data_IF_785938251765
#
_entry.id   IF_785938251765
#
_cell.length_a   1.000
_cell.length_b   1.000
_cell.length_c   1.000
_cell.angle_alpha   90.00
_cell.angle_beta   90.00
_cell.angle_gamma   90.00
#
_symmetry.space_group_name_H-M   'P 1'
#
loop_
_entity.id
_entity.type
_entity.pdbx_description
1 polymer ?
#
# COMPACT_ATOMS: atom_id res chain seq x y z
N UNK A 1 15.01 18.69 25.59
CA UNK A 1 13.73 19.41 25.89
C UNK A 1 12.44 18.51 25.18
N UNK A 2 12.62 17.91 24.20
CA UNK A 2 12.17 16.71 23.51
C UNK A 2 11.59 15.69 24.22
N UNK A 3 10.43 15.35 25.37
CA UNK A 3 10.06 14.75 26.00
C UNK A 3 8.56 15.57 26.18
N UNK A 4 7.63 15.74 25.08
CA UNK A 4 6.13 15.61 25.24
C UNK A 4 5.66 14.87 24.94
N UNK A 5 5.31 13.51 25.41
CA UNK A 5 4.25 12.79 24.55
C UNK A 5 2.95 13.31 24.60
N UNK A 6 2.65 14.44 24.31
CA UNK A 6 1.18 14.77 23.68
C UNK A 6 0.48 13.89 23.16
N UNK A 7 -0.18 12.88 23.77
CA UNK A 7 -1.49 12.19 22.73
C UNK A 7 -1.81 12.84 22.00
N UNK A 8 -1.42 12.76 20.95
CA UNK A 8 -2.35 13.69 19.51
C UNK A 8 -3.52 12.88 19.88
N UNK A 9 -4.66 13.69 20.35
CA UNK A 9 -6.38 13.78 20.55
C UNK A 9 -5.95 13.86 19.49
N UNK A 10 -6.78 12.89 18.10
CA UNK A 10 -7.14 13.21 16.65
C UNK A 10 -8.71 14.36 16.62
N UNK A 11 -8.68 15.62 15.46
CA UNK A 11 -9.43 16.40 15.38
C UNK A 11 -10.64 15.48 15.29
N UNK A 12 -12.09 15.88 15.90
CA UNK A 12 -13.31 15.09 15.83
C UNK A 12 -13.63 15.06 14.50
N UNK A 13 -13.46 15.58 13.65
CA UNK A 13 -13.78 16.21 11.97
C UNK A 13 -12.76 14.63 11.40
N UNK A 14 -11.80 14.21 11.92
CA UNK A 14 -10.76 13.66 11.19
C UNK A 14 -11.33 11.84 11.20
N UNK A 15 -12.76 11.66 11.55
CA UNK A 15 -13.03 10.17 11.00
C UNK A 15 -12.34 9.08 10.16
N UNK A 16 -11.93 9.66 8.82
CA UNK A 16 -11.68 8.88 8.38
C UNK A 16 -9.63 8.43 7.58
N UNK A 17 -9.35 9.31 8.57
CA UNK A 17 -7.61 9.01 8.59
C UNK A 17 -7.17 7.61 9.35
N UNK A 18 -8.32 6.78 10.35
CA UNK A 18 -7.97 5.48 10.44
C UNK A 18 -7.28 4.67 9.20
N UNK A 19 -8.17 4.59 8.18
CA UNK A 19 -8.03 3.96 6.76
C UNK A 19 -7.20 4.05 5.97
N UNK A 20 -6.30 5.71 6.54
CA UNK A 20 -5.56 5.45 5.83
C UNK A 20 -3.97 5.63 6.33
N UNK A 21 -4.31 5.57 7.98
CA UNK A 21 -2.80 5.49 9.09
C UNK A 21 -2.59 4.03 9.15
N UNK A 22 -1.48 3.80 8.93
CA UNK A 22 -1.06 2.19 9.29
C UNK A 22 -0.11 2.14 10.57
N UNK A 23 -0.52 3.11 11.10
CA UNK A 23 0.16 3.45 13.07
C UNK A 23 -1.14 3.81 13.68
N UNK A 24 -2.44 3.98 13.29
CA UNK A 24 -3.58 3.91 14.08
C UNK A 24 -4.25 2.83 14.49
N UNK A 25 -4.91 2.81 15.72
CA UNK A 25 -5.61 1.26 15.97
C UNK A 25 -6.48 1.07 15.09
N UNK A 26 -6.54 0.60 13.59
CA UNK A 26 -7.07 0.06 12.19
C UNK A 26 -8.30 -0.21 12.42
N UNK A 27 -7.92 -1.16 13.78
CA UNK A 27 -8.87 -2.32 13.87
C UNK A 27 -9.55 -1.56 15.65
N UNK A 28 -11.17 -1.45 15.31
CA UNK A 28 -12.07 -1.04 16.45
C UNK A 28 -11.63 -2.33 17.70
N UNK A 29 -11.83 -2.40 19.21
CA UNK A 29 -11.20 -2.85 20.47
C UNK A 29 -12.67 -4.06 20.23
N UNK A 30 -13.25 -3.79 19.76
CA UNK A 30 -14.80 -4.59 19.25
C UNK A 30 -14.53 -6.33 18.81
N UNK A 31 -15.66 -7.26 19.32
CA UNK A 31 -15.33 -8.65 19.31
C UNK A 31 -15.24 -8.36 17.22
N UNK A 32 -16.00 -7.50 16.83
CA UNK A 32 -16.48 -7.60 15.12
C UNK A 32 -14.41 -6.60 14.90
N UNK A 33 -14.24 -6.02 15.44
CA UNK A 33 -12.76 -5.31 15.13
C UNK A 33 -11.33 -6.67 15.34
N UNK A 34 -11.37 -7.67 16.47
CA UNK A 34 -10.71 -8.52 16.53
C UNK A 34 -11.19 -9.43 15.47
N UNK A 35 -12.22 -9.50 15.01
CA UNK A 35 -12.85 -10.96 14.06
C UNK A 35 -12.01 -10.37 12.38
N UNK A 36 -12.16 -8.92 12.19
CA UNK A 36 -11.20 -8.47 11.40
C UNK A 36 -9.49 -8.69 11.11
N UNK A 37 -9.42 -8.16 12.31
CA UNK A 37 -8.05 -8.20 12.34
C UNK A 37 -7.53 -9.53 11.83
N UNK A 38 -8.31 -10.96 12.49
CA UNK A 38 -7.86 -11.98 12.79
C UNK A 38 -8.08 -12.46 10.86
N UNK A 39 -8.90 -12.04 10.29
CA UNK A 39 -9.11 -11.95 8.75
C UNK A 39 -7.91 -10.97 8.19
N UNK A 40 -7.67 -10.32 8.32
CA UNK A 40 -6.06 -9.77 8.19
C UNK A 40 -5.10 -10.31 8.26
N UNK A 41 -5.03 -10.95 9.15
CA UNK A 41 -3.89 -11.91 9.65
C UNK A 41 -3.75 -13.18 8.77
N UNK A 42 -5.19 -13.85 8.43
CA UNK A 42 -5.19 -14.59 7.66
C UNK A 42 -4.81 -14.61 6.19
N UNK A 43 -5.59 -13.95 5.60
CA UNK A 43 -4.92 -12.85 4.53
C UNK A 43 -3.01 -12.63 4.24
N UNK A 44 -3.09 -12.05 4.94
CA UNK A 44 -1.56 -12.04 5.17
C UNK A 44 -0.67 -13.28 5.13
N UNK A 45 -1.07 -14.25 5.61
CA UNK A 45 -0.83 -15.55 5.99
C UNK A 45 -0.99 -16.17 4.38
N UNK A 46 -2.12 -15.87 4.13
CA UNK A 46 -2.30 -17.12 2.68
C UNK A 46 -1.23 -16.50 1.31
N UNK A 47 -1.00 -15.33 1.36
CA UNK A 47 -0.57 -14.44 0.51
C UNK A 47 0.64 -14.74 0.66
N UNK A 48 1.42 -14.90 1.95
CA UNK A 48 3.09 -14.84 2.01
C UNK A 48 3.35 -16.94 2.11
N UNK A 49 2.19 -17.56 1.96
CA UNK A 49 1.93 -18.87 2.00
C UNK A 49 2.15 -19.37 0.08
N UNK A 50 1.23 -18.11 -0.14
CA UNK A 50 1.34 -18.72 -2.00
C UNK A 50 2.76 -18.05 -2.75
N UNK A 51 3.53 -17.11 -2.17
CA UNK A 51 4.20 -16.13 -2.57
C UNK A 51 5.64 -16.97 -2.08
N UNK A 52 5.56 -18.14 -1.07
CA UNK A 52 6.59 -18.98 -0.43
C UNK A 52 6.67 -20.44 -0.94
N UNK A 53 5.11 -20.45 -2.27
CA UNK A 53 5.49 -21.83 -2.82
C UNK A 53 4.87 -23.21 -1.84
N UNK A 54 4.17 -22.50 -0.48
CA UNK A 54 3.41 -23.49 0.61
C UNK A 54 2.23 -24.07 0.10
N UNK A 55 1.53 -23.21 -0.54
CA UNK A 55 0.67 -23.53 -1.55
C UNK A 55 0.47 -23.21 -2.79
N UNK A 56 0.14 -24.06 -3.45
CA UNK A 56 0.39 -23.56 -5.15
C UNK A 56 -1.10 -24.13 -5.50
N UNK A 57 -1.77 -22.57 -6.02
CA UNK A 57 -2.84 -22.36 -6.70
C UNK A 57 -3.11 -21.78 -8.05
N UNK A 58 -3.85 -21.96 -8.62
CA UNK A 58 -3.54 -21.59 -10.23
C UNK A 58 -3.97 -19.88 -9.88
N UNK A 59 -3.15 -19.21 -10.63
CA UNK A 59 -3.24 -17.82 -10.54
C UNK A 59 -4.43 -17.44 -10.82
N UNK A 60 -5.63 -17.43 -10.93
CA UNK A 60 -6.65 -17.11 -11.31
C UNK A 60 -7.39 -17.35 -10.09
N UNK A 61 -7.21 -18.30 -9.49
CA UNK A 61 -7.67 -18.66 -8.12
C UNK A 61 -6.93 -18.20 -7.15
N UNK A 62 -5.87 -17.65 -6.81
CA UNK A 62 -4.98 -16.72 -5.88
C UNK A 62 -5.61 -15.49 -5.93
N UNK A 63 -6.25 -15.23 -7.21
CA UNK A 63 -6.48 -13.59 -7.96
C UNK A 63 -7.98 -13.65 -7.23
N UNK A 64 -8.68 -14.70 -7.59
CA UNK A 64 -10.29 -14.70 -6.72
C UNK A 64 -10.17 -14.32 -5.29
N UNK A 65 -9.13 -15.36 -4.62
CA UNK A 65 -9.03 -15.38 -3.27
C UNK A 65 -8.43 -13.66 -2.70
N UNK A 66 -7.47 -13.26 -3.65
CA UNK A 66 -7.00 -11.94 -3.12
C UNK A 66 -8.03 -10.48 -3.02
N UNK A 67 -8.91 -10.83 -3.94
CA UNK A 67 -9.82 -10.15 -4.11
C UNK A 67 -11.12 -10.00 -3.24
N UNK A 68 -11.04 -10.92 -3.09
CA UNK A 68 -12.55 -11.81 -1.37
C UNK A 68 -11.95 -11.73 -0.11
N UNK A 69 -11.02 -11.89 -0.04
CA UNK A 69 -10.10 -11.30 1.32
C UNK A 69 -10.04 -9.65 1.22
N UNK A 70 -9.70 -9.14 0.32
CA UNK A 70 -10.38 -7.33 0.67
C UNK A 70 -11.64 -7.35 0.48
N UNK A 71 -12.27 -7.51 -0.22
CA UNK A 71 -13.94 -7.56 0.22
C UNK A 71 -14.23 -7.55 1.21
N UNK A 72 -14.02 -8.48 2.49
CA UNK A 72 -14.04 -9.03 3.39
C UNK A 72 -13.52 -8.37 4.52
N UNK A 73 -12.61 -7.64 4.59
CA UNK A 73 -11.89 -6.78 5.02
C UNK A 73 -12.48 -4.99 5.12
N UNK A 74 -12.46 -4.71 3.23
CA UNK A 74 -13.43 -3.30 2.84
C UNK A 74 -14.23 -3.34 3.39
N UNK A 75 -15.34 -3.56 2.86
CA UNK A 75 -16.80 -2.97 4.02
C UNK A 75 -17.02 -3.42 4.94
N UNK A 76 -16.90 -4.14 5.96
CA UNK A 76 -16.86 -4.20 7.34
C UNK A 76 -15.85 -3.23 8.46
N UNK A 77 -14.55 -3.01 7.97
CA UNK A 77 -13.76 -2.27 8.44
C UNK A 77 -13.64 -1.02 8.50
N UNK A 78 -14.39 -0.46 6.96
CA UNK A 78 -14.67 0.79 6.86
C UNK A 78 -16.33 1.32 7.97
N UNK A 79 -16.75 0.55 7.67
CA UNK A 79 -18.42 0.62 8.34
C UNK A 79 -17.78 0.94 9.80
N UNK A 80 -17.25 -0.20 10.14
CA UNK A 80 -16.76 -0.07 11.48
C UNK A 80 -15.92 0.93 12.23
N UNK A 81 -15.17 1.52 11.52
CA UNK A 81 -14.23 2.65 11.72
C UNK A 81 -15.15 4.35 11.66
N UNK A 82 -16.27 4.43 10.82
CA UNK A 82 -16.82 5.73 10.83
C UNK A 82 -18.01 5.54 11.72
N UNK A 83 -18.15 4.43 12.67
CA UNK A 83 -18.91 4.44 13.71
C UNK A 83 -20.53 4.05 12.98
N UNK A 84 -20.77 3.53 11.83
CA UNK A 84 -21.81 3.21 11.17
C UNK A 84 -22.90 2.65 12.17
N UNK A 85 -23.86 3.26 11.93
CA UNK A 85 -25.72 2.20 12.43
C UNK A 85 -24.90 0.75 11.70
N UNK A 86 -26.23 0.37 12.88
CA UNK A 86 -26.37 -1.44 12.62
C UNK A 86 -26.78 -1.39 11.11
N UNK A 87 -27.92 -1.10 10.56
CA UNK A 87 -28.51 -1.21 9.18
C UNK A 87 -27.24 -1.23 8.09
N UNK A 88 -26.10 -0.47 8.38
CA UNK A 88 -25.07 0.08 7.24
C UNK A 88 -24.02 -1.07 7.95
N UNK A 89 -23.78 -1.31 9.16
CA UNK A 89 -22.62 -2.55 9.05
C UNK A 89 -23.21 -4.24 8.41
N UNK A 90 -24.29 -4.00 8.45
CA UNK A 90 -25.44 -5.74 7.89
C UNK A 90 -25.30 -5.31 6.91
N UNK A 91 -25.36 -4.35 5.95
CA UNK A 91 -25.18 -4.14 4.64
C UNK A 91 -23.39 -4.29 4.44
N UNK A 92 -22.81 -3.98 4.84
CA UNK A 92 -21.29 -4.04 4.81
C UNK A 92 -20.79 -5.84 4.81
N UNK A 93 -21.58 -6.67 5.87
CA UNK A 93 -21.23 -7.87 6.08
C UNK A 93 -21.84 -8.56 4.98
N UNK A 94 -23.05 -8.11 4.28
CA UNK A 94 -23.78 -8.74 3.24
C UNK A 94 -22.38 -8.59 2.12
N UNK A 95 -21.97 -7.53 2.05
CA UNK A 95 -21.42 -6.96 0.25
C UNK A 95 -19.76 -8.25 1.03
N UNK A 96 -19.19 -8.13 1.66
CA UNK A 96 -18.48 -8.85 2.00
C UNK A 96 -18.58 -10.60 1.59
N UNK A 97 -19.67 -10.85 2.50
CA UNK A 97 -19.90 -12.39 2.09
C UNK A 97 -20.07 -12.54 0.79
N UNK A 98 -20.89 -11.68 -0.19
CA UNK A 98 -20.91 -11.77 -1.62
C UNK A 98 -19.58 -11.51 -2.60
N UNK A 99 -18.46 -10.60 -2.01
CA UNK A 99 -17.57 -10.86 -2.55
C UNK A 99 -16.36 -12.30 -2.38
N UNK A 100 -16.87 -12.81 -0.58
CA UNK A 100 -16.32 -13.83 -0.82
C UNK A 100 -16.65 -14.90 -1.16
N UNK A 101 -18.33 -15.09 -1.56
CA UNK A 101 -19.19 -16.35 -2.07
C UNK A 101 -18.56 -16.23 -3.69
N UNK A 102 -17.80 -15.22 -4.52
CA UNK A 102 -17.60 -14.85 -5.47
C UNK A 102 -16.39 -15.59 -5.62
N UNK A 103 -15.40 -15.49 -4.60
CA UNK A 103 -14.00 -16.17 -4.56
C UNK A 103 -13.96 -17.36 -4.29
N UNK A 104 -15.17 -18.31 -3.61
CA UNK A 104 -15.45 -19.50 -3.40
C UNK A 104 -15.56 -20.19 -4.23
N UNK A 105 -16.43 -19.69 -5.37
CA UNK A 105 -17.22 -20.03 -6.46
C UNK A 105 -16.33 -20.53 -7.90
N UNK A 106 -15.53 -19.27 -8.00
CA UNK A 106 -14.19 -19.51 -8.86
C UNK A 106 -13.31 -20.49 -8.38
N UNK A 107 -12.99 -20.68 -7.33
CA UNK A 107 -12.26 -21.84 -7.04
C UNK A 107 -13.04 -22.57 -6.99
N UNK A 108 -14.24 -23.37 -6.35
CA UNK A 108 -14.77 -24.54 -6.59
C UNK A 108 -15.17 -25.24 -8.27
N UNK A 109 -15.52 -24.04 -8.91
CA UNK A 109 -16.05 -24.24 -10.52
C UNK A 109 -14.95 -24.36 -11.36
N UNK A 110 -13.57 -24.03 -10.92
CA UNK A 110 -12.36 -23.70 -11.70
C UNK A 110 -12.20 -24.56 -13.08
N UNK A 111 -11.89 -25.56 -12.67
CA UNK A 111 -11.79 -26.52 -14.24
C UNK A 111 -12.88 -26.01 -14.70
N UNK A 112 -14.30 -26.60 -14.16
CA UNK A 112 -15.18 -26.36 -15.21
C UNK A 112 -15.83 -24.95 -15.68
N UNK A 113 -15.24 -24.16 -15.27
CA UNK A 113 -15.31 -22.57 -15.86
C UNK A 113 -14.43 -22.37 -16.79
N UNK A 114 -13.38 -22.69 -16.47
CA UNK A 114 -11.83 -22.89 -17.79
C UNK A 114 -12.79 -23.54 -19.09
N UNK A 115 -13.07 -24.70 -18.91
CA UNK A 115 -13.68 -25.73 -19.71
C UNK A 115 -15.43 -25.25 -20.58
N UNK A 116 -15.49 -24.14 -20.10
CA UNK A 116 -16.54 -23.78 -20.94
C UNK A 116 -16.75 -22.10 -21.32
N UNK A 117 -15.35 -21.36 -20.86
CA UNK A 117 -14.80 -20.56 -21.44
C UNK A 117 -15.48 -19.66 -22.98
N UNK A 118 -16.49 -19.06 -22.57
CA UNK A 118 -16.98 -17.87 -23.93
C UNK A 118 -18.28 -18.68 -24.19
N UNK A 119 -18.81 -19.76 -23.40
CA UNK A 119 -20.19 -20.01 -23.14
C UNK A 119 -20.65 -20.16 -21.67
N UNK A 120 -20.95 -19.09 -20.74
CA UNK A 120 -20.95 -19.45 -19.72
C UNK A 120 -22.60 -19.63 -18.82
N UNK A 121 -22.59 -20.01 -17.77
CA UNK A 121 -24.04 -20.58 -17.37
C UNK A 121 -24.39 -19.31 -16.87
N UNK A 122 -25.70 -19.51 -16.51
CA UNK A 122 -27.31 -18.56 -16.25
C UNK A 122 -25.98 -18.17 -14.83
N UNK A 123 -25.80 -19.33 -13.95
CA UNK A 123 -24.84 -18.95 -12.47
C UNK A 123 -23.79 -18.18 -12.73
N UNK A 124 -22.76 -18.56 -13.69
CA UNK A 124 -21.58 -18.23 -13.79
C UNK A 124 -21.57 -16.43 -13.72
N UNK A 125 -22.68 -16.12 -15.19
CA UNK A 125 -23.10 -14.56 -14.98
C UNK A 125 -23.18 -14.03 -13.78
N UNK A 126 -24.49 -14.43 -12.97
CA UNK A 126 -25.02 -14.27 -11.83
C UNK A 126 -23.76 -13.95 -10.51
N UNK A 127 -22.90 -14.73 -10.64
CA UNK A 127 -21.38 -14.67 -9.82
C UNK A 127 -20.76 -13.26 -10.26
N UNK A 128 -20.42 -13.20 -11.79
CA UNK A 128 -19.71 -12.19 -12.49
C UNK A 128 -20.25 -10.26 -12.22
N UNK A 129 -21.91 -10.60 -12.47
CA UNK A 129 -22.41 -9.69 -11.69
C UNK A 129 -22.04 -9.32 -10.40
N UNK A 130 -22.26 -10.34 -9.22
CA UNK A 130 -22.29 -10.03 -7.90
C UNK A 130 -20.40 -9.56 -8.10
N UNK A 131 -19.52 -9.88 -8.59
CA UNK A 131 -18.30 -10.08 -8.43
C UNK A 131 -18.44 -7.86 -9.18
N UNK A 132 -18.32 -7.93 -10.01
CA UNK A 132 -18.61 -6.64 -10.81
C UNK A 132 -19.42 -5.12 -9.95
N UNK A 133 -20.13 -5.50 -9.38
CA UNK A 133 -20.95 -4.85 -8.74
C UNK A 133 -19.75 -4.36 -6.83
N UNK A 134 -19.67 -6.05 -6.51
CA UNK A 134 -18.43 -5.77 -5.43
C UNK A 134 -18.14 -4.96 -5.41
N UNK A 135 -17.03 -4.88 -6.30
CA UNK A 135 -15.74 -4.72 -7.27
C UNK A 135 -15.88 -2.50 -7.33
N UNK A 136 -16.93 -1.97 -7.72
CA UNK A 136 -17.85 -0.73 -7.77
C UNK A 136 -17.68 -0.53 -6.58
N UNK A 137 -18.69 -1.43 -5.77
CA UNK A 137 -19.01 -1.06 -4.45
C UNK A 137 -17.67 -0.16 -3.35
N UNK A 138 -16.85 -1.40 -3.60
CA UNK A 138 -15.67 -1.40 -2.58
C UNK A 138 -14.69 -0.27 -2.97
N UNK A 139 -14.73 0.17 -4.89
CA UNK A 139 -14.03 0.89 -5.01
C UNK A 139 -14.18 2.57 -4.77
N UNK A 140 -16.42 2.53 -4.91
CA UNK A 140 -16.58 4.06 -4.08
C UNK A 140 -16.42 3.79 -2.31
N UNK A 141 -16.41 2.90 -1.62
CA UNK A 141 -16.40 3.29 -0.35
C UNK A 141 -14.79 3.77 0.10
N UNK A 142 -13.70 3.22 -0.70
CA UNK A 142 -12.52 3.42 -0.37
C UNK A 142 -11.90 4.78 -1.10
N UNK A 143 -11.84 5.15 -2.26
CA UNK A 143 -11.42 5.96 -3.32
C UNK A 143 -12.76 7.16 -3.66
N UNK A 144 -13.73 6.86 -3.26
CA UNK A 144 -14.88 7.83 -3.54
C UNK A 144 -15.30 7.37 -5.08
N UNK A 145 -16.16 8.61 -5.71
CA UNK A 145 -17.10 8.47 -6.23
C UNK A 145 -16.26 8.57 -7.62
N UNK A 146 -15.08 8.90 -7.79
CA UNK A 146 -14.37 9.51 -9.68
C UNK A 146 -14.07 8.17 -10.01
N UNK A 147 -13.28 7.00 -9.68
CA UNK A 147 -13.04 5.97 -10.29
C UNK A 147 -13.80 5.44 -10.55
N UNK A 148 -14.91 4.74 -9.94
CA UNK A 148 -16.36 4.16 -10.05
C UNK A 148 -17.01 4.72 -11.22
N UNK A 149 -17.01 6.15 -11.49
CA UNK A 149 -17.94 6.77 -12.19
C UNK A 149 -17.54 6.82 -13.50
N UNK A 150 -16.08 6.58 -13.82
CA UNK A 150 -15.14 6.81 -14.93
C UNK A 150 -14.78 5.49 -15.42
N UNK A 151 -14.96 4.35 -14.43
CA UNK A 151 -14.80 2.60 -14.97
C UNK A 151 -16.08 2.52 -15.45
N UNK A 152 -17.48 2.65 -14.56
CA UNK A 152 -18.64 3.18 -15.31
C UNK A 152 -19.20 3.46 -16.75
N UNK A 153 -19.01 4.64 -16.94
CA UNK A 153 -19.04 5.19 -18.21
C UNK A 153 -18.21 3.83 -19.36
N UNK A 154 -16.89 3.31 -19.27
CA UNK A 154 -16.48 3.05 -19.92
C UNK A 154 -17.06 1.19 -20.26
N UNK A 155 -17.71 0.77 -18.89
CA UNK A 155 -18.43 -0.23 -18.93
C UNK A 155 -19.63 -0.17 -19.64
N UNK A 156 -20.80 1.18 -19.57
CA UNK A 156 -22.08 1.61 -20.21
C UNK A 156 -21.16 1.47 -21.86
N UNK A 157 -20.04 1.95 -22.00
CA UNK A 157 -20.03 2.05 -23.27
C UNK A 157 -19.83 0.73 -24.36
N UNK A 158 -18.94 0.02 -23.48
CA UNK A 158 -19.24 -1.75 -23.66
C UNK A 158 -20.30 -2.12 -23.91
N UNK A 159 -21.32 -2.05 -23.41
CA UNK A 159 -22.58 -2.43 -23.43
C UNK A 159 -23.45 -1.84 -24.16
N UNK A 160 -23.79 -0.26 -24.56
CA UNK A 160 -24.39 0.34 -25.18
C UNK A 160 -23.80 1.18 -26.87
N UNK A 161 -22.60 1.10 -26.67
CA UNK A 161 -21.52 1.51 -27.31
C UNK A 161 -22.21 1.52 -29.04
N UNK A 162 -23.10 0.65 -29.57
CA UNK A 162 -23.05 0.20 -30.55
C UNK A 162 -24.17 1.32 -31.33
N UNK A 163 -24.99 1.75 -29.95
CA UNK A 163 -25.34 2.99 -30.24
C UNK A 163 -25.24 4.30 -30.59
N UNK A 164 -23.77 4.98 -30.47
CA UNK A 164 -23.41 5.98 -30.34
C UNK A 164 -23.01 6.37 -31.95
N UNK A 165 -22.91 7.61 -32.90
CA UNK A 165 -22.53 7.69 -33.76
C UNK A 165 -20.92 7.59 -34.30
N UNK A 166 -20.33 7.34 -35.83
CA UNK A 166 -19.06 7.02 -35.87
C UNK A 166 -18.69 8.27 -35.57
N UNK A 167 -16.64 8.45 -35.31
CA UNK A 167 -16.26 6.92 -35.23
C UNK A 167 -16.14 6.20 -33.87
N UNK A 168 -17.04 6.35 -32.71
CA UNK A 168 -17.01 5.59 -31.17
C UNK A 168 -18.25 4.56 -31.67
N UNK A 169 -18.65 4.12 -32.44
CA UNK A 169 -19.67 3.19 -32.68
C UNK A 169 -19.28 1.67 -32.68
N UNK A 170 -19.02 0.43 -32.07
CA UNK A 170 -18.82 -0.52 -32.46
C UNK A 170 -20.27 -1.48 -32.43
N UNK A 171 -19.69 -3.13 -32.52
CA UNK A 171 -20.75 -3.91 -33.53
C UNK A 171 -21.55 -4.41 -32.50
N UNK A 172 -21.69 -4.28 -31.47
CA UNK A 172 -22.74 -4.58 -30.42
C UNK A 172 -21.84 -5.54 -29.61
N UNK A 173 -22.38 -5.68 -28.24
CA UNK A 173 -21.97 -7.10 -27.33
C UNK A 173 -22.47 -7.40 -26.68
N UNK A 174 -23.11 -9.04 -26.30
CA UNK A 174 -24.04 -9.09 -25.67
C UNK A 174 -23.67 -9.11 -23.69
N UNK A 175 -24.72 -9.24 -23.38
CA UNK A 175 -24.38 -9.08 -22.27
C UNK A 175 -23.87 -10.21 -21.17
N UNK A 176 -23.93 -11.67 -21.32
CA UNK A 176 -23.22 -12.46 -20.83
C UNK A 176 -22.08 -12.83 -21.45
N UNK A 177 -21.36 -12.09 -22.77
CA UNK A 177 -20.26 -11.76 -23.21
C UNK A 177 -19.27 -10.89 -22.53
N UNK A 178 -20.37 -9.99 -22.27
CA UNK A 178 -19.70 -8.11 -21.49
C UNK A 178 -19.00 -9.17 -19.75
N UNK A 179 -19.70 -9.56 -18.96
CA UNK A 179 -20.12 -10.09 -17.92
C UNK A 179 -18.84 -11.34 -17.37
N UNK A 180 -18.39 -12.40 -18.88
CA UNK A 180 -17.86 -13.26 -19.40
C UNK A 180 -16.64 -12.95 -19.67
N UNK A 181 -16.23 -11.71 -20.32
CA UNK A 181 -14.99 -11.26 -20.13
C UNK A 181 -14.47 -10.38 -19.00
N UNK A 182 -15.13 -9.35 -18.46
CA UNK A 182 -15.19 -8.79 -17.25
C UNK A 182 -14.55 -9.68 -15.84
N UNK A 183 -15.33 -10.86 -15.73
CA UNK A 183 -15.29 -11.67 -14.80
C UNK A 183 -14.28 -12.42 -15.13
N UNK A 184 -14.46 -13.39 -15.93
CA UNK A 184 -13.30 -14.62 -15.99
C UNK A 184 -12.25 -14.65 -17.17
N UNK A 185 -12.31 -13.32 -17.95
CA UNK A 185 -11.11 -12.98 -18.80
C UNK A 185 -10.25 -12.60 -17.95
N UNK A 186 -8.85 -12.41 -18.41
CA UNK A 186 -7.69 -11.74 -17.93
C UNK A 186 -7.43 -10.47 -18.32
N UNK A 187 -8.30 -9.77 -18.93
CA UNK A 187 -8.36 -8.33 -18.99
C UNK A 187 -9.66 -7.74 -18.39
N UNK A 188 -9.95 -8.01 -17.41
CA UNK A 188 -10.95 -7.76 -16.85
C UNK A 188 -10.60 -7.34 -15.35
N UNK A 189 -12.08 -7.95 -14.04
CA UNK A 189 -11.62 -7.87 -12.82
C UNK A 189 -9.62 -8.47 -12.77
N UNK A 190 -9.37 -9.51 -13.08
CA UNK A 190 -8.68 -9.95 -12.42
C UNK A 190 -7.49 -9.83 -13.64
N UNK A 191 -7.31 -9.19 -13.89
CA UNK A 191 -6.30 -8.54 -14.91
C UNK A 191 -4.85 -8.49 -14.30
N UNK A 192 -3.73 -7.76 -15.07
CA UNK A 192 -2.77 -6.87 -14.68
C UNK A 192 -2.92 -6.79 -12.85
N UNK A 193 -3.59 -5.60 -12.89
CA UNK A 193 -3.51 -4.63 -11.74
C UNK A 193 -4.05 -5.88 -10.56
N UNK A 194 -4.70 -7.05 -10.42
CA UNK A 194 -4.89 -7.56 -9.46
C UNK A 194 -3.92 -8.78 -9.60
N UNK A 195 -3.54 -9.16 -11.00
CA UNK A 195 -2.64 -10.11 -10.75
C UNK A 195 -1.18 -9.36 -10.09
N UNK A 196 -0.55 -8.31 -10.21
CA UNK A 196 0.61 -7.95 -9.79
C UNK A 196 0.51 -7.31 -8.36
N UNK A 197 -0.70 -7.11 -7.53
CA UNK A 197 -1.58 -7.15 -6.64
C UNK A 197 -1.36 -8.11 -5.70
N UNK A 198 -1.58 -9.15 -6.30
CA UNK A 198 -1.88 -10.49 -5.40
C UNK A 198 -0.38 -11.25 -5.30
N UNK A 199 0.72 -10.93 -6.21
CA UNK A 199 1.53 -11.65 -6.59
C UNK A 199 2.87 -11.10 -5.36
N UNK A 200 3.49 -9.89 -6.08
CA UNK A 200 4.23 -8.94 -5.44
C UNK A 200 4.63 -7.76 -4.56
N UNK A 201 3.43 -7.14 -4.83
CA UNK A 201 3.06 -5.95 -4.35
C UNK A 201 2.67 -5.92 -2.95
N UNK A 202 1.86 -6.81 -2.81
CA UNK A 202 1.68 -7.34 -1.17
C UNK A 202 2.85 -7.35 -0.34
N UNK A 203 3.73 -8.21 -0.79
CA UNK A 203 4.71 -8.25 0.09
C UNK A 203 5.62 -7.15 0.57
N UNK A 204 5.68 -6.35 -0.93
CA UNK A 204 6.04 -5.43 -0.71
C UNK A 204 5.47 -3.94 -0.06
N UNK A 205 4.17 -4.15 0.40
CA UNK A 205 3.50 -3.24 1.10
C UNK A 205 3.73 -3.85 2.71
N UNK A 206 3.51 -5.25 3.06
CA UNK A 206 3.72 -5.70 4.26
C UNK A 206 5.18 -5.74 4.07
N UNK A 207 6.20 -5.74 3.97
CA UNK A 207 7.76 -5.82 3.95
C UNK A 207 7.94 -4.02 4.64
N UNK A 208 7.07 -2.87 3.89
CA UNK A 208 6.97 -1.51 3.96
C UNK A 208 6.59 -1.43 5.43
N UNK A 209 5.38 -1.78 5.83
CA UNK A 209 4.65 -1.62 6.61
C UNK A 209 5.45 -2.37 7.80
N UNK A 210 5.86 -3.35 7.74
CA UNK A 210 7.36 -4.23 8.72
C UNK A 210 7.76 -2.96 9.09
N UNK A 211 8.86 -2.93 8.40
CA UNK A 211 10.10 -1.80 8.09
C UNK A 211 9.50 -0.53 9.43
N UNK A 212 8.72 0.02 8.52
CA UNK A 212 8.08 1.22 9.29
C UNK A 212 7.77 0.82 10.96
N UNK A 213 7.09 -0.43 11.14
CA UNK A 213 7.19 -0.50 12.99
C UNK A 213 8.09 -0.82 13.33
N UNK A 214 9.37 -1.34 12.70
CA UNK A 214 10.59 -1.86 13.20
C UNK A 214 11.46 0.06 13.54
N UNK A 215 10.88 0.87 13.28
CA UNK A 215 11.49 2.22 13.39
C UNK A 215 12.23 2.92 12.56
N UNK A 216 11.76 2.77 11.22
CA UNK A 216 12.56 3.11 9.90
C UNK A 216 12.33 4.82 9.81
N UNK A 217 11.38 4.94 10.03
CA UNK A 217 10.64 6.90 10.19
C UNK A 217 11.30 7.34 10.39
N UNK A 218 12.06 6.80 12.03
CA UNK A 218 12.76 7.79 13.15
C UNK A 218 14.17 8.05 12.67
N UNK A 219 14.63 7.07 11.82
CA UNK A 219 15.51 6.97 11.34
C UNK A 219 15.97 7.86 10.22
N UNK A 220 14.98 8.06 9.30
CA UNK A 220 14.75 8.79 8.13
C UNK A 220 14.70 9.97 8.68
N UNK A 221 13.69 10.18 9.74
CA UNK A 221 13.41 11.75 9.96
C UNK A 221 14.87 12.13 10.94
N UNK A 222 15.40 11.60 11.62
CA UNK A 222 16.46 11.84 12.34
C UNK A 222 17.95 12.31 11.29
N UNK A 223 18.01 11.11 10.26
CA UNK A 223 19.27 11.76 9.51
C UNK A 223 18.78 13.12 8.16
N UNK A 224 17.69 12.77 8.33
CA UNK A 224 17.18 14.19 7.16
C UNK A 224 17.21 15.54 8.60
N UNK A 225 17.14 15.79 9.52
CA UNK A 225 17.06 16.39 10.32
C UNK A 225 18.24 17.28 10.46
N UNK A 226 19.61 15.93 10.67
CA UNK A 226 20.86 15.92 11.07
C UNK A 226 21.40 16.46 9.47
N UNK A 227 21.08 16.50 8.39
CA UNK A 227 21.56 16.76 7.43
C UNK A 227 21.44 18.20 6.82
N UNK A 228 20.48 18.93 6.58
CA UNK A 228 19.44 20.04 6.26
C UNK A 228 18.97 20.92 7.74
N UNK A 229 18.34 20.28 8.99
CA UNK A 229 17.57 20.65 9.84
C UNK A 229 18.26 22.51 10.38
N UNK A 230 19.97 22.78 9.91
CA UNK A 230 20.57 23.62 10.24
C UNK A 230 20.95 24.58 9.55
N UNK A 231 19.89 24.74 8.38
CA UNK A 231 19.99 25.11 6.90
C UNK A 231 18.78 25.47 6.42
N UNK A 232 19.08 26.87 5.92
CA UNK A 232 17.80 27.98 5.78
C UNK A 232 16.65 26.97 5.09
N UNK A 233 15.79 27.30 5.84
CA UNK A 233 14.32 26.44 5.46
C UNK A 233 14.02 25.01 6.16
N UNK A 234 15.42 24.52 6.78
CA UNK A 234 15.29 22.98 7.32
C UNK A 234 14.34 22.35 7.64
N UNK A 235 12.96 22.78 7.93
CA UNK A 235 11.91 21.95 8.42
C UNK A 235 11.43 21.69 6.81
N UNK A 236 11.22 22.27 6.13
CA UNK A 236 10.65 22.01 5.05
C UNK A 236 11.30 21.00 4.30
N UNK A 237 12.40 21.27 4.23
CA UNK A 237 14.22 20.25 3.81
C UNK A 237 14.20 18.78 3.99
N UNK A 238 13.79 19.15 5.92
CA UNK A 238 13.43 17.39 5.99
C UNK A 238 12.54 17.10 5.82
N UNK A 239 11.09 17.68 5.39
CA UNK A 239 10.05 17.06 4.71
C UNK A 239 9.70 16.55 3.98
N UNK A 240 10.53 17.04 2.60
CA UNK A 240 11.13 16.65 1.08
C UNK A 240 12.45 15.51 1.14
N UNK A 241 13.15 15.73 2.43
CA UNK A 241 14.28 14.16 2.42
C UNK A 241 13.66 12.86 2.69
N UNK A 242 12.90 13.63 3.65
CA UNK A 242 12.23 12.26 4.53
C UNK A 242 11.15 11.68 3.83
N UNK A 243 10.81 12.28 3.60
CA UNK A 243 9.16 11.93 2.76
C UNK A 243 9.90 10.75 1.42
N UNK A 244 10.85 11.83 0.86
CA UNK A 244 11.61 10.92 -0.10
C UNK A 244 12.40 9.71 0.04
N UNK A 245 12.92 9.82 1.21
CA UNK A 245 13.19 8.30 1.71
C UNK A 245 12.25 7.11 2.91
N UNK A 246 11.28 8.18 3.08
CA UNK A 246 10.06 7.22 3.39
C UNK A 246 9.29 6.50 2.15
N UNK A 247 9.38 7.42 0.96
CA UNK A 247 8.88 7.00 -0.69
C UNK A 247 9.94 5.74 -1.22
N UNK A 248 11.35 5.42 -0.89
CA UNK A 248 11.92 4.69 -1.20
C UNK A 248 11.31 3.28 -0.50
N UNK A 249 11.07 2.92 0.18
CA UNK A 249 9.54 2.03 0.86
C UNK A 249 8.15 1.53 0.64
N UNK A 250 7.71 2.81 0.85
CA UNK A 250 6.58 2.68 1.09
C UNK A 250 5.40 2.81 -0.29
N UNK A 251 6.26 3.14 -1.27
CA UNK A 251 5.76 3.70 -2.12
C UNK A 251 4.34 4.41 -2.57
N UNK A 252 3.96 4.83 -1.17
CA UNK A 252 2.05 5.46 -0.68
C UNK A 252 2.35 7.01 -0.75
N UNK A 253 1.87 8.06 -1.20
CA UNK A 253 2.36 9.24 -1.09
C UNK A 253 0.61 9.52 0.06
N UNK A 254 -0.06 8.96 0.09
CA UNK A 254 -0.93 8.63 1.25
C UNK A 254 -0.25 8.13 2.76
N UNK A 255 0.19 7.13 2.57
CA UNK A 255 0.59 6.63 3.35
C UNK A 255 1.76 7.10 4.08
N UNK A 256 2.80 7.80 3.39
CA UNK A 256 3.71 9.12 3.67
C UNK A 256 3.32 10.30 4.41
N UNK A 257 2.25 10.87 4.16
CA UNK A 257 1.50 12.06 4.49
C UNK A 257 0.71 12.00 6.05
N UNK A 258 0.36 10.10 6.13
CA UNK A 258 0.18 10.43 7.29
C UNK A 258 0.79 9.62 8.11
N UNK A 259 2.25 9.02 7.49
CA UNK A 259 3.14 9.14 8.55
C UNK A 259 3.99 9.67 8.95
N UNK A 260 4.88 10.40 7.91
CA UNK A 260 5.79 11.50 7.97
C UNK A 260 5.08 12.91 8.05
N UNK A 261 3.78 13.11 7.67
CA UNK A 261 3.07 14.29 7.81
C UNK A 261 2.55 14.88 9.10
N UNK A 262 2.54 14.03 9.89
CA UNK A 262 2.29 13.69 11.48
C UNK A 262 2.98 14.74 11.92
N UNK A 263 4.52 14.71 11.43
CA UNK A 263 5.75 15.41 12.23
C UNK A 263 6.44 16.12 11.84
N UNK A 264 6.03 16.24 10.27
CA UNK A 264 6.68 17.44 9.31
C UNK A 264 5.79 18.88 8.86
N UNK A 265 4.65 18.58 9.15
CA UNK A 265 3.88 19.67 9.05
C UNK A 265 3.50 20.93 10.42
N UNK A 266 3.49 20.05 11.51
CA UNK A 266 3.77 21.00 12.40
C UNK A 266 4.96 21.07 12.91
N UNK A 267 6.13 20.97 12.44
CA UNK A 267 7.61 20.72 12.27
C UNK A 267 7.59 22.59 11.65
N UNK A 268 7.03 22.24 10.24
CA UNK A 268 6.99 23.54 9.38
C UNK A 268 6.03 24.66 10.26
N UNK A 269 5.28 24.65 10.76
CA UNK A 269 4.65 25.28 11.25
C UNK A 269 5.17 26.05 12.04
N UNK A 270 5.50 25.59 13.28
CA UNK A 270 6.48 26.00 14.28
C UNK A 270 7.76 26.93 13.84
N UNK A 271 7.98 26.91 12.56
CA UNK A 271 9.37 27.34 12.60
C UNK A 271 8.87 28.95 12.02
N UNK A 272 7.63 28.76 11.17
CA UNK A 272 6.76 29.73 11.16
C UNK A 272 6.55 29.71 9.18
N UNK A 273 6.27 28.40 8.99
CA UNK A 273 5.52 28.52 7.83
C UNK A 273 4.09 28.53 8.05
N UNK A 274 3.49 28.99 6.78
CA UNK A 274 2.27 29.15 6.39
C UNK A 274 1.56 27.66 6.57
N UNK A 275 0.69 27.34 7.17
CA UNK A 275 -0.38 26.18 7.20
C UNK A 275 -0.13 25.59 5.97
N UNK A 276 -0.99 26.50 4.76
CA UNK A 276 -1.34 25.98 3.77
C UNK A 276 0.33 25.35 3.13
N UNK A 277 0.92 26.25 2.64
CA UNK A 277 2.56 25.98 2.44
C UNK A 277 3.03 24.90 3.10
N UNK A 278 2.79 24.88 4.24
CA UNK A 278 3.29 23.37 5.35
C UNK A 278 2.71 21.94 4.41
N UNK A 279 1.70 22.35 4.20
CA UNK A 279 0.17 21.26 4.07
C UNK A 279 0.66 20.63 2.75
N UNK A 280 0.75 21.97 1.38
CA UNK A 280 1.24 21.77 0.12
C UNK A 280 2.70 20.92 -0.08
N UNK A 281 3.88 21.69 0.70
CA UNK A 281 5.07 21.10 1.01
C UNK A 281 5.02 19.46 0.81
N UNK A 282 4.55 18.88 2.09
CA UNK A 282 3.99 17.53 2.54
C UNK A 282 3.09 16.61 1.71
N UNK A 283 2.12 17.19 1.42
CA UNK A 283 1.46 16.33 0.07
C UNK A 283 2.48 16.13 -1.30
N UNK A 284 3.06 17.26 -1.48
CA UNK A 284 3.67 17.14 -3.01
C UNK A 284 5.35 16.35 -2.99
N UNK A 285 6.15 16.12 -1.63
CA UNK A 285 6.96 15.74 -1.39
C UNK A 285 6.54 14.01 -1.10
N UNK A 286 5.23 14.06 -0.70
CA UNK A 286 5.07 12.26 -0.45
C UNK A 286 4.43 12.00 -1.50
N UNK A 287 3.44 12.38 -2.42
CA UNK A 287 3.24 11.77 -3.52
C UNK A 287 4.53 11.38 -4.35
N UNK A 288 5.85 12.11 -4.20
CA UNK A 288 6.93 11.83 -5.11
C UNK A 288 7.28 10.61 -4.59
N UNK A 289 7.08 10.16 -3.65
CA UNK A 289 7.40 8.35 -3.49
C UNK A 289 6.35 7.53 -3.95
N UNK A 290 5.55 8.14 -5.12
CA UNK A 290 5.24 6.94 -5.74
C UNK A 290 5.94 6.29 -7.16
N UNK A 291 7.24 7.47 -7.30
CA UNK A 291 7.92 7.48 -8.14
C UNK A 291 9.52 7.44 -8.06
N UNK A 292 9.85 6.64 -6.86
CA UNK A 292 10.70 6.89 -6.23
C UNK A 292 11.07 4.98 -5.80
N UNK A 293 12.72 4.92 -6.21
CA UNK A 293 13.05 4.01 -5.92
C UNK A 293 13.31 3.53 -4.76
N UNK A 294 13.69 2.27 -4.42
CA UNK A 294 13.47 0.64 -5.28
C UNK A 294 12.06 0.51 -5.32
N UNK A 295 11.25 0.48 -4.39
CA UNK A 295 10.34 0.15 -3.93
C UNK A 295 8.75 0.67 -4.86
N UNK A 296 9.03 2.04 -5.01
CA UNK A 296 8.19 2.87 -5.75
C UNK A 296 6.28 2.81 -5.49
N UNK A 297 5.34 3.44 -5.94
CA UNK A 297 3.89 2.98 -6.66
C UNK A 297 3.39 1.42 -6.73
N UNK A 298 2.89 1.32 -6.64
CA UNK A 298 2.16 -0.03 -7.44
C UNK A 298 1.97 0.29 -9.18
N UNK A 299 1.82 1.43 -9.46
CA UNK A 299 2.33 1.81 -10.29
C UNK A 299 3.39 1.41 -11.71
N UNK A 300 4.32 1.63 -10.71
CA UNK A 300 5.94 0.79 -11.50
C UNK A 300 5.67 -0.64 -11.76
N UNK A 301 4.78 -1.62 -10.66
CA UNK A 301 5.25 -2.59 -10.80
C UNK A 301 4.84 -3.37 -12.04
N UNK A 302 2.97 -2.62 -12.03
CA UNK A 302 2.36 -2.72 -13.44
C UNK A 302 2.86 -2.38 -14.76
N UNK A 303 3.84 -1.32 -14.66
CA UNK A 303 4.59 -0.98 -15.93
C UNK A 303 5.51 -2.01 -16.20
N UNK A 304 6.51 -2.62 -15.68
CA UNK A 304 6.84 -3.64 -15.54
C UNK A 304 6.36 -4.90 -16.66
N UNK A 305 5.11 -5.18 -15.44
CA UNK A 305 4.21 -6.26 -16.15
C UNK A 305 3.68 -6.31 -17.74
N UNK A 306 3.17 -4.96 -18.01
CA UNK A 306 2.33 -4.45 -18.82
C UNK A 306 3.43 -4.59 -20.27
N UNK A 307 4.98 -4.04 -20.14
CA UNK A 307 5.71 -3.72 -20.85
C UNK A 307 6.57 -5.05 -21.17
N UNK A 308 6.41 -6.25 -20.15
CA UNK A 308 7.24 -6.91 -20.44
C UNK A 308 8.49 -7.24 -20.24
N UNK A 309 9.19 -6.35 -18.96
CA UNK A 309 10.29 -6.08 -18.90
C UNK A 309 10.82 -6.13 -17.08
N UNK A 310 12.04 -6.23 -17.33
CA UNK A 310 12.50 -6.44 -15.87
C UNK A 310 12.32 -5.26 -14.90
N UNK A 311 11.99 -5.69 -13.44
CA UNK A 311 11.04 -4.64 -12.75
C UNK A 311 12.66 -3.49 -12.56
N UNK A 312 13.80 -3.52 -12.84
CA UNK A 312 15.13 -3.16 -12.47
C UNK A 312 15.31 -2.23 -13.70
N UNK A 313 14.41 -2.18 -14.77
CA UNK A 313 14.56 -1.55 -15.75
C UNK A 313 13.85 -0.39 -15.86
N UNK A 314 12.64 -0.66 -14.99
CA UNK A 314 11.52 0.49 -14.26
C UNK A 314 12.40 0.93 -13.74
N UNK A 315 12.74 0.66 -12.54
CA UNK A 315 13.36 1.45 -11.66
C UNK A 315 14.97 2.40 -12.22
N UNK A 316 15.48 2.08 -13.22
CA UNK A 316 16.80 2.84 -13.34
C UNK A 316 15.44 4.13 -13.96
N UNK A 317 14.76 4.03 -14.93
CA UNK A 317 14.74 4.71 -16.12
C UNK A 317 13.48 5.81 -14.62
N UNK A 318 13.18 5.34 -13.67
CA UNK A 318 12.50 6.48 -12.74
C UNK A 318 13.69 6.68 -11.76
N UNK A 319 15.15 6.82 -11.42
CA UNK A 319 15.79 7.63 -11.12
C UNK A 319 16.10 8.86 -11.57
N UNK A 320 15.81 9.11 -12.78
CA UNK A 320 16.00 10.88 -13.34
C UNK A 320 15.07 11.13 -13.14
N UNK A 321 13.56 11.04 -13.17
CA UNK A 321 12.51 11.83 -12.82
C UNK A 321 12.32 12.21 -10.89
N UNK A 322 13.13 10.76 -10.49
CA UNK A 322 12.68 11.39 -8.92
C UNK A 322 13.55 12.26 -8.61
N UNK A 323 14.37 11.99 -9.27
CA UNK A 323 15.61 13.24 -8.73
C UNK A 323 15.46 14.42 -9.25
N UNK A 324 15.15 14.60 -10.21
CA UNK A 324 14.43 15.95 -10.90
C UNK A 324 13.17 16.41 -9.72
N UNK A 325 11.94 15.66 -9.76
CA UNK A 325 10.77 15.46 -8.52
C UNK A 325 11.30 16.44 -7.26
N UNK A 326 12.33 15.39 -6.57
CA UNK A 326 12.41 16.08 -5.65
C UNK A 326 13.32 17.54 -5.00
N UNK A 327 14.30 17.54 -6.13
CA UNK A 327 15.42 18.28 -6.48
C UNK A 327 14.50 19.82 -6.82
N UNK A 328 13.11 19.57 -7.54
CA UNK A 328 12.52 20.52 -7.81
C UNK A 328 11.70 21.09 -6.62
N UNK A 329 11.08 20.03 -5.70
CA UNK A 329 10.73 20.54 -4.50
C UNK A 329 11.41 20.80 -3.58
N UNK A 330 12.64 20.12 -3.25
CA UNK A 330 13.75 20.98 -2.58
C UNK A 330 14.25 22.36 -2.77
N UNK A 331 14.28 22.96 -3.96
CA UNK A 331 14.63 24.61 -4.72
C UNK A 331 13.59 25.27 -4.30
N UNK A 332 11.95 24.59 -5.04
CA UNK A 332 10.96 25.68 -4.03
C UNK A 332 11.01 26.22 -2.24
N UNK A 333 11.24 25.00 -1.57
CA UNK A 333 10.81 24.77 -0.31
C UNK A 333 12.40 25.74 0.16
N UNK A 334 13.38 26.08 -0.60
CA UNK A 334 14.41 26.93 0.08
C UNK A 334 14.02 28.25 -1.02
N UNK A 335 13.50 28.56 -1.66
CA UNK A 335 13.19 29.81 -2.23
C UNK A 335 12.29 30.49 -1.87
N UNK A 336 11.02 29.76 -0.86
CA UNK A 336 10.22 29.78 -0.23
C UNK A 336 10.92 30.33 1.23
N UNK A 337 11.46 29.53 1.71
CA UNK A 337 12.31 30.52 3.40
C UNK A 337 13.59 31.39 2.93
N UNK A 338 13.92 31.66 1.29
CA UNK A 338 14.08 32.79 0.93
C UNK A 338 13.59 33.84 1.34
N UNK A 339 12.01 33.88 0.89
CA UNK A 339 11.31 35.23 0.60
C UNK A 339 11.12 35.52 2.22
N UNK A 340 10.82 34.46 3.40
CA UNK A 340 10.70 34.68 4.43
C UNK A 340 11.35 34.86 5.57
N UNK A 341 12.87 34.78 5.10
CA UNK A 341 14.12 34.63 5.91
C UNK A 341 14.14 33.57 6.96
N UNK A 342 13.29 32.27 6.62
CA UNK A 342 13.43 31.28 7.51
C UNK A 342 14.15 30.42 7.49
N UNK A 343 15.36 30.69 8.99
CA UNK A 343 16.84 30.09 9.95
C UNK A 343 16.55 28.59 9.93
N UNK A 344 17.64 27.79 9.72
CA UNK A 344 17.46 26.42 10.32
C UNK A 344 17.56 26.07 12.47
N UNK A 345 17.37 25.41 13.02
CA UNK A 345 17.49 25.12 13.99
C UNK A 345 19.18 25.64 14.40
N UNK A 346 19.31 25.79 15.29
CA UNK A 346 20.68 25.71 16.48
C UNK A 346 21.14 24.03 16.37
N UNK A 347 22.43 24.22 15.68
CA UNK A 347 23.13 22.70 15.94
C UNK A 347 22.77 21.78 17.05
N UNK A 348 22.98 21.87 18.33
CA UNK A 348 22.82 21.85 19.23
C UNK A 348 21.33 20.73 19.19
N UNK A 349 20.76 21.48 18.83
CA UNK A 349 18.80 20.81 18.81
C UNK A 349 18.66 19.48 18.05
N UNK A 350 19.59 19.57 17.00
CA UNK A 350 19.66 18.58 16.00
C UNK A 350 19.88 16.80 16.56
N UNK A 351 19.34 16.26 16.24
CA UNK A 351 19.90 14.95 15.75
C UNK A 351 21.02 14.42 15.10
N UNK A 352 22.40 13.79 15.77
CA UNK A 352 23.10 13.47 15.40
C UNK A 352 23.18 12.14 14.37
N UNK A 353 23.38 12.34 12.98
CA UNK A 353 23.68 11.83 12.32
C UNK A 353 24.13 10.52 12.46
N UNK A 354 25.69 10.19 12.94
CA UNK A 354 26.54 9.49 13.55
C UNK A 354 25.90 8.59 14.65
N UNK A 355 25.08 9.24 15.06
CA UNK A 355 24.32 8.18 16.54
C UNK A 355 22.90 7.67 16.29
N UNK A 356 22.59 8.33 15.09
CA UNK A 356 21.21 7.51 14.20
C UNK A 356 21.33 6.67 13.57
N UNK A 357 22.68 6.29 13.02
CA UNK A 357 23.15 5.21 12.27
C UNK A 357 23.43 3.95 12.91
N UNK A 358 24.16 4.66 14.03
CA UNK A 358 25.13 3.34 15.12
C UNK A 358 23.80 2.77 16.00
N UNK A 359 22.57 3.45 15.87
CA UNK A 359 21.97 2.62 16.70
C UNK A 359 20.71 2.03 15.80
N UNK A 360 20.39 2.75 14.46
CA UNK A 360 19.37 1.94 13.70
C UNK A 360 19.49 1.05 12.04
N UNK A 361 21.44 1.18 11.92
CA UNK A 361 21.96 1.05 10.79
C UNK A 361 21.35 -0.70 10.41
N UNK A 362 20.81 -1.39 11.27
CA UNK A 362 20.38 -2.76 10.80
C UNK A 362 19.14 -2.83 10.22
N UNK A 363 18.46 -1.63 10.19
CA UNK A 363 17.03 -1.51 9.67
C UNK A 363 17.29 -1.35 8.12
N UNK A 364 18.63 -0.53 7.64
CA UNK A 364 18.93 -0.31 6.66
C UNK A 364 19.24 -1.93 5.51
N UNK A 365 19.61 -2.86 6.58
CA UNK A 365 20.16 -4.12 5.81
C UNK A 365 19.09 -4.52 4.97
N UNK A 366 17.54 -4.88 5.14
CA UNK A 366 16.56 -6.08 4.37
C UNK A 366 16.58 -4.80 2.96
N UNK A 367 16.71 -3.51 3.21
CA UNK A 367 16.14 -2.37 1.95
C UNK A 367 17.46 -2.68 1.18
N UNK A 368 18.84 -2.68 1.72
CA UNK A 368 19.86 -3.31 0.89
C UNK A 368 20.00 -4.52 0.36
N UNK A 369 19.49 -5.47 0.68
CA UNK A 369 19.32 -6.84 0.37
C UNK A 369 18.29 -6.67 -0.83
N UNK A 370 16.87 -6.17 -0.59
CA UNK A 370 16.46 -5.90 -1.65
C UNK A 370 16.77 -5.21 -2.90
N UNK A 371 17.38 -4.47 -2.70
CA UNK A 371 17.81 -3.47 -3.94
C UNK A 371 18.88 -4.43 -4.52
N UNK A 372 19.55 -4.92 -4.09
CA UNK A 372 21.32 -5.22 -4.50
C UNK A 372 20.23 -7.24 -5.16
N UNK A 373 19.32 -7.48 -4.80
CA UNK A 373 18.36 -8.68 -5.20
C UNK A 373 17.32 -8.35 -7.06
N UNK A 374 17.15 -6.84 -6.79
CA UNK A 374 16.48 -6.55 -7.80
C UNK A 374 17.65 -6.04 -8.83
N UNK A 375 18.70 -5.45 -8.63
CA UNK A 375 19.32 -5.06 -9.72
C UNK A 375 20.05 -6.20 -9.87
N UNK A 376 20.56 -7.30 -9.54
CA UNK A 376 21.10 -8.78 -10.21
C UNK A 376 20.19 -9.55 -10.68
N UNK A 377 18.65 -9.52 -11.00
CA UNK A 377 17.92 -9.72 -11.89
C UNK A 377 16.81 -11.13 -11.15
N UNK A 378 17.04 -10.90 -9.74
CA UNK A 378 15.93 -11.30 -9.35
C UNK A 378 14.47 -10.77 -9.69
N UNK A 379 13.37 -11.74 -9.36
CA UNK A 379 11.93 -11.02 -9.28
C UNK A 379 11.96 -10.47 -7.67
N UNK A 380 10.77 -9.34 -8.60
CA UNK A 380 9.70 -8.97 -7.73
C UNK A 380 9.80 -9.55 -6.08
N UNK A 381 8.53 -10.47 -6.49
CA UNK A 381 8.41 -11.54 -5.56
C UNK A 381 9.40 -12.27 -4.64
N UNK A 382 10.33 -13.11 -5.79
CA UNK A 382 11.84 -13.04 -4.59
C UNK A 382 12.70 -11.84 -3.40
N UNK A 383 13.04 -10.82 -4.23
CA UNK A 383 13.19 -10.33 -3.41
C UNK A 383 12.45 -9.69 -2.35
N UNK A 384 10.96 -8.84 -2.91
CA UNK A 384 10.23 -8.75 -1.68
C UNK A 384 10.12 -9.38 -0.24
N UNK A 385 9.87 -11.06 -0.90
CA UNK A 385 9.79 -12.14 0.04
C UNK A 385 11.42 -12.02 1.00
N UNK A 386 12.44 -12.39 0.44
CA UNK A 386 13.59 -12.39 1.48
C UNK A 386 13.94 -10.92 2.21
N UNK A 387 13.19 -9.75 1.50
CA UNK A 387 13.35 -8.69 2.49
C UNK A 387 12.39 -8.43 3.30
N UNK A 388 11.15 -9.19 3.30
CA UNK A 388 10.33 -9.18 4.42
C UNK A 388 10.79 -10.17 5.24
N UNK A 389 11.37 -11.72 4.76
CA UNK A 389 11.61 -12.57 6.31
C UNK A 389 13.33 -12.14 7.37
N UNK A 390 13.92 -11.21 5.87
CA UNK A 390 15.00 -10.51 6.56
C UNK A 390 14.23 -9.23 8.00
N UNK A 391 13.79 -8.78 7.66
CA UNK A 391 12.71 -7.48 8.54
C UNK A 391 11.85 -8.24 9.88
N UNK A 392 11.31 -9.12 9.55
CA UNK A 392 10.82 -9.95 9.99
C UNK A 392 11.68 -10.48 11.45
N UNK A 393 13.07 -11.32 10.64
CA UNK A 393 14.10 -11.30 11.78
C UNK A 393 14.63 -10.89 12.11
N UNK A 394 14.46 -9.58 11.86
CA UNK A 394 15.36 -8.16 13.25
C UNK A 394 14.56 -7.92 13.84
N UNK A 395 13.22 -7.71 13.66
CA UNK A 395 11.96 -7.37 14.61
C UNK A 395 11.91 -8.52 15.57
N UNK A 396 11.31 -9.72 15.42
CA UNK A 396 12.12 -11.07 16.25
C UNK A 396 13.03 -11.05 16.72
N UNK A 397 14.44 -11.08 16.54
CA UNK A 397 15.48 -11.40 16.84
C UNK A 397 15.70 -9.89 17.80
N UNK A 398 15.02 -8.73 17.65
CA UNK A 398 15.32 -7.40 18.57
C UNK A 398 14.14 -8.12 20.10
N UNK A 399 13.45 -8.46 19.59
CA UNK A 399 12.19 -9.12 20.16
C UNK A 399 12.97 -10.49 21.19
N UNK A 400 14.02 -11.15 20.84
CA UNK A 400 14.69 -12.05 21.93
C UNK A 400 15.64 -11.41 22.19
N UNK A 401 16.68 -10.59 22.31
CA UNK A 401 17.49 -9.65 22.58
C UNK A 401 16.79 -8.77 23.61
N UNK A 402 15.59 -8.78 23.55
CA UNK A 402 14.76 -7.73 24.85
C UNK A 402 14.60 -8.67 25.66
N UNK A 403 14.66 -10.03 25.94
CA UNK A 403 14.21 -11.34 27.06
C UNK A 403 13.03 -11.77 26.80
N UNK A 404 12.23 -12.25 25.89
CA UNK A 404 10.91 -12.86 25.61
C UNK A 404 11.33 -14.26 26.01
N UNK A 405 10.01 -14.84 26.71
CA UNK A 405 10.15 -16.07 27.57
C UNK A 405 10.24 -17.33 26.74
N UNK A 406 11.47 -17.96 27.25
CA UNK A 406 12.21 -19.47 26.28
C UNK A 406 10.95 -20.31 25.05
N UNK A 407 10.04 -20.23 26.18
CA UNK A 407 8.48 -20.80 24.89
C UNK A 407 8.03 -20.36 23.52
N UNK A 408 8.14 -18.65 24.13
CA UNK A 408 7.54 -17.76 22.81
C UNK A 408 8.84 -18.20 21.24
N UNK A 409 10.28 -18.09 22.23
CA UNK A 409 11.70 -18.36 20.75
C UNK A 409 11.29 -19.51 20.31
N UNK A 410 11.23 -20.69 21.46
CA UNK A 410 11.12 -22.11 20.53
C UNK A 410 9.97 -21.98 19.39
N UNK A 411 8.39 -21.66 20.13
CA UNK A 411 7.83 -21.58 18.76
C UNK A 411 8.17 -20.78 17.61
N UNK A 412 8.94 -19.49 17.69
CA UNK A 412 9.34 -19.23 16.52
C UNK A 412 10.20 -19.61 16.12
N UNK A 413 11.53 -20.48 16.16
CA UNK A 413 12.87 -20.99 16.30
C UNK A 413 11.98 -22.14 15.11
N UNK A 414 10.91 -22.96 15.43
CA UNK A 414 10.79 -23.98 15.04
C UNK A 414 10.08 -23.93 14.11
N UNK A 415 8.75 -22.73 13.95
CA UNK A 415 8.42 -22.02 12.47
C UNK A 415 8.91 -21.64 11.53
N UNK A 416 9.70 -20.64 12.43
CA UNK A 416 11.18 -20.51 11.14
C UNK A 416 11.74 -21.10 10.53
N UNK A 417 12.30 -22.31 10.93
CA UNK A 417 12.95 -23.64 10.91
C UNK A 417 12.16 -24.30 9.56
N UNK A 418 10.79 -24.63 9.73
CA UNK A 418 10.16 -25.20 8.82
C UNK A 418 9.32 -24.27 7.92
N UNK A 419 9.72 -23.22 7.77
CA UNK A 419 9.28 -22.39 6.54
C UNK A 419 10.62 -22.25 5.73
N UNK A 420 11.71 -22.20 6.19
CA UNK A 420 13.18 -22.24 5.92
C UNK A 420 13.31 -23.90 4.98
N UNK A 421 13.15 -24.68 5.63
CA UNK A 421 13.31 -25.74 5.07
C UNK A 421 12.49 -26.56 4.25
#
# INVERSE_FOLDING_TARGET
MLRDSQKHEMPTEARDLGLEDPLAESFPQTREGRLLFWIAVAFSAFQVATAAHLIDFPSQVVRAFHLGFLTVLVFPLVMAIRGAALPWRALAWIAAAAGAAVAFYQWWDFTALLMRAGDPLPRDIAFGVVALVTVFAGTWVIMGPALPIISGIFLAYCLYGEYLPAPLNHRGYDFYQVIDHMTYGTEGIYGVPIYVSSTYIFLFILFGAFLEKAGMIRLFTDISLGLVGHRRGGAAKVAVISSGLMGTISGSGVANVVTTGQFTIPLMKRFGYRAAFAGGVEATASMGGQIMPPVMGAVAFIMAETLGVEYHEVVKAAIIPAVLYFASAFWMVHLEAGKRSLMGLPKEELPSISAALRRSWYLLMPLAVLIYLLFTGYTPLFAGTVGLALTALLILGGSVALGLPSQVLRVIFWVGLGLVA
#
